data_IF_642861391379
#
_entry.id   IF_642861391379
#
_cell.length_a   1.000
_cell.length_b   1.000
_cell.length_c   1.000
_cell.angle_alpha   90.00
_cell.angle_beta   90.00
_cell.angle_gamma   90.00
#
_symmetry.space_group_name_H-M   'P 1'
#
loop_
_entity.id
_entity.type
_entity.pdbx_description
1 polymer ?
#
# COMPACT_ATOMS: atom_id res chain seq x y z
N UNK A 1 -12.66 15.16 15.93
CA UNK A 1 -11.02 15.19 15.33
C UNK A 1 -10.87 14.24 14.61
N UNK A 2 -11.02 14.38 13.66
CA UNK A 2 -10.68 13.68 12.25
C UNK A 2 -9.38 13.67 11.43
N UNK A 3 -8.83 15.33 11.31
CA UNK A 3 -7.59 15.47 10.86
C UNK A 3 -6.35 14.66 10.75
N UNK A 4 -5.96 14.59 12.09
CA UNK A 4 -4.63 14.16 12.03
C UNK A 4 -4.70 12.64 11.42
N UNK A 5 -5.49 11.74 11.24
CA UNK A 5 -4.79 10.53 10.62
C UNK A 5 -5.00 10.89 8.91
N UNK A 6 -6.14 11.74 8.27
CA UNK A 6 -5.61 12.27 7.06
C UNK A 6 -4.26 12.75 6.31
N UNK A 7 -3.94 13.67 7.46
CA UNK A 7 -2.97 14.23 6.94
C UNK A 7 -1.49 13.27 6.92
N UNK A 8 -1.26 12.65 7.75
CA UNK A 8 -0.42 11.41 8.48
C UNK A 8 -0.46 10.37 6.77
N UNK A 9 -1.21 9.86 6.62
CA UNK A 9 -1.70 9.17 5.19
C UNK A 9 -1.24 9.79 4.24
N UNK A 10 -1.31 10.80 4.16
CA UNK A 10 -1.04 11.93 2.79
C UNK A 10 0.68 12.11 3.18
N UNK A 11 0.97 12.25 4.18
CA UNK A 11 2.57 12.41 3.69
C UNK A 11 3.31 11.16 3.94
N UNK A 12 2.52 9.73 4.14
CA UNK A 12 3.23 8.88 4.35
C UNK A 12 2.93 7.99 2.90
N UNK A 13 2.00 8.35 2.21
CA UNK A 13 1.76 8.05 0.71
C UNK A 13 2.57 8.85 -0.27
N UNK A 14 3.14 10.24 0.50
CA UNK A 14 4.38 10.84 -0.52
C UNK A 14 5.65 10.33 -0.15
N UNK A 15 6.21 10.09 0.46
CA UNK A 15 7.42 9.24 1.46
C UNK A 15 7.17 7.66 1.08
N UNK A 16 6.35 6.86 0.94
CA UNK A 16 6.39 5.60 -0.22
C UNK A 16 6.10 6.14 -1.48
N UNK A 17 5.87 7.11 -2.06
CA UNK A 17 5.60 7.53 -3.59
C UNK A 17 7.25 7.37 -3.96
N UNK A 18 8.41 7.87 -3.25
CA UNK A 18 9.35 8.48 -3.81
C UNK A 18 10.48 7.18 -3.29
N UNK A 19 9.76 6.04 -2.14
CA UNK A 19 10.68 5.20 -2.16
C UNK A 19 10.91 4.07 -3.32
N UNK A 20 9.31 4.01 -3.77
CA UNK A 20 9.10 2.89 -5.02
C UNK A 20 10.01 3.63 -6.09
N UNK A 21 9.58 4.85 -6.40
CA UNK A 21 10.55 6.03 -7.59
C UNK A 21 11.89 5.43 -7.41
N UNK A 22 12.47 5.77 -6.13
CA UNK A 22 14.26 5.09 -6.07
C UNK A 22 14.44 3.58 -6.32
N UNK A 23 13.53 2.38 -5.63
CA UNK A 23 13.95 1.16 -5.54
C UNK A 23 12.68 0.76 -5.94
N UNK A 24 12.23 0.44 -7.16
CA UNK A 24 11.06 0.05 -7.59
C UNK A 24 11.44 -1.98 -7.73
N UNK A 25 11.87 -2.17 -7.49
CA UNK A 25 12.04 -3.60 -7.53
C UNK A 25 11.94 -4.37 -5.87
N UNK A 26 11.82 -3.12 -4.76
CA UNK A 26 11.48 -3.54 -3.54
C UNK A 26 9.79 -3.60 -3.57
N UNK A 27 9.14 -4.81 -3.36
CA UNK A 27 7.56 -4.80 -3.02
C UNK A 27 7.28 -4.15 -1.58
N UNK A 28 7.70 -4.30 -0.46
CA UNK A 28 7.71 -3.77 0.47
C UNK A 28 7.23 -2.21 0.45
N UNK A 29 7.56 -1.58 -0.10
CA UNK A 29 7.57 -0.08 -0.29
C UNK A 29 6.22 -0.06 -0.83
N UNK A 30 6.08 -0.67 -1.82
CA UNK A 30 4.21 -0.87 -2.41
C UNK A 30 3.24 -1.69 -1.68
N UNK A 31 3.49 -2.26 -1.12
CA UNK A 31 2.73 -2.82 0.26
C UNK A 31 2.69 -1.48 1.23
N UNK A 32 3.81 -0.57 1.65
CA UNK A 32 3.57 0.13 2.84
C UNK A 32 2.36 1.82 1.99
N UNK A 33 2.91 2.07 0.84
CA UNK A 33 2.04 3.10 -0.25
C UNK A 33 0.36 2.41 0.11
N UNK A 34 0.24 1.11 -0.46
CA UNK A 34 -1.03 0.68 -0.71
C UNK A 34 -1.82 0.74 0.47
N UNK A 35 -0.96 0.60 1.66
CA UNK A 35 -1.77 1.22 3.44
C UNK A 35 -2.24 2.64 3.39
N UNK A 36 -1.12 3.58 3.04
CA UNK A 36 -0.91 4.64 2.87
C UNK A 36 -2.15 4.92 2.26
N UNK A 37 -2.49 4.49 0.94
CA UNK A 37 -4.16 5.15 -0.01
C UNK A 37 -4.78 4.36 1.08
N UNK A 38 -5.15 3.18 1.60
CA UNK A 38 -6.24 2.41 2.23
C UNK A 38 -6.72 3.85 3.30
N UNK A 39 -5.70 4.14 3.72
CA UNK A 39 -5.99 5.32 5.52
C UNK A 39 -6.50 6.71 4.63
N UNK A 40 -6.14 6.55 3.60
CA UNK A 40 -6.96 8.24 2.45
C UNK A 40 -8.46 8.17 2.46
N UNK A 41 -8.94 6.46 2.28
CA UNK A 41 -10.48 6.12 1.45
C UNK A 41 -9.61 5.75 0.06
N UNK A 42 -8.60 6.03 -0.64
CA UNK A 42 -8.48 5.53 -2.13
C UNK A 42 -8.52 3.88 -2.01
N UNK A 43 -9.45 3.31 -1.06
CA UNK A 43 -9.16 1.57 -1.55
C UNK A 43 -8.83 0.63 -2.58
N UNK A 44 -9.62 1.43 -4.07
CA UNK A 44 -8.78 1.27 -5.35
C UNK A 44 -7.60 0.99 -5.53
N UNK A 45 -7.32 2.42 -5.68
CA UNK A 45 -5.85 2.84 -5.51
C UNK A 45 -4.81 1.47 -4.85
N UNK A 46 -5.52 1.37 -3.79
CA UNK A 46 -4.70 0.61 -2.69
C UNK A 46 -4.67 -1.02 -3.18
N UNK A 47 -5.41 -1.57 -3.64
CA UNK A 47 -5.70 -2.75 -4.08
C UNK A 47 -4.52 -2.70 -5.36
N UNK A 48 -4.86 -1.70 -6.37
CA UNK A 48 -4.03 -2.03 -7.39
C UNK A 48 -2.15 -1.89 -7.12
N UNK A 49 -2.03 -0.98 -5.97
CA UNK A 49 -0.89 -1.10 -5.76
C UNK A 49 -0.31 -2.46 -4.36
N UNK A 50 -1.29 -2.63 -3.95
CA UNK A 50 -0.88 -4.11 -3.16
C UNK A 50 -0.87 -5.57 -4.56
N UNK A 51 -1.72 -5.50 -5.33
CA UNK A 51 -1.61 -6.53 -6.47
C UNK A 51 -0.35 -6.22 -7.22
N UNK A 52 0.24 -5.43 -7.41
CA UNK A 52 1.69 -4.96 -8.06
C UNK A 52 3.30 -5.73 -7.37
N UNK A 53 2.43 -5.42 -5.95
CA UNK A 53 3.60 -5.42 -4.91
C UNK A 53 3.22 -7.26 -4.65
N UNK A 54 2.42 -7.81 -4.55
CA UNK A 54 2.33 -9.43 -4.74
C UNK A 54 2.83 -9.60 -6.23
N UNK A 55 2.64 -9.52 -7.73
CA UNK A 55 2.74 -9.85 -8.62
C UNK A 55 4.56 -9.43 -8.59
N UNK A 56 5.36 -8.86 -7.83
CA UNK A 56 6.60 -8.82 -8.29
C UNK A 56 7.01 -10.16 -7.49
N UNK A 57 7.72 -11.36 -8.09
CA UNK A 57 7.96 -12.58 -7.40
C UNK A 57 8.87 -12.44 -6.45
N UNK A 58 9.36 -11.15 -5.89
CA UNK A 58 10.15 -11.07 -4.79
C UNK A 58 9.88 -11.43 -3.24
N UNK A 59 10.38 -12.30 -2.81
CA UNK A 59 9.83 -12.79 -1.05
C UNK A 59 10.33 -11.44 -0.49
N UNK A 60 8.82 -10.98 -0.14
CA UNK A 60 9.37 -10.23 0.94
C UNK A 60 8.47 -10.00 2.28
N UNK A 61 9.17 -9.83 3.78
CA UNK A 61 8.61 -10.19 4.84
C UNK A 61 7.18 -9.78 5.17
N UNK A 62 6.39 -9.07 4.31
CA UNK A 62 4.97 -8.87 4.64
C UNK A 62 3.80 -9.40 3.34
N UNK A 63 4.93 -10.11 2.48
CA UNK A 63 3.94 -10.87 1.14
C UNK A 63 2.67 -11.54 1.74
N UNK A 64 2.77 -12.40 2.97
CA UNK A 64 1.60 -13.10 3.52
C UNK A 64 0.71 -11.98 3.88
N UNK A 65 0.89 -11.09 4.49
CA UNK A 65 -0.12 -10.21 4.93
C UNK A 65 -0.73 -9.27 3.60
N UNK A 66 -0.03 -9.04 2.95
CA UNK A 66 -0.37 -8.09 1.26
C UNK A 66 -1.58 -9.21 1.32
N UNK A 67 -1.48 -10.41 0.78
CA UNK A 67 -2.18 -11.57 0.62
C UNK A 67 -3.51 -11.49 1.16
N UNK A 68 -3.24 -11.51 2.60
CA UNK A 68 -4.56 -11.38 3.53
C UNK A 68 -5.14 -10.23 3.21
N UNK A 69 -4.64 -9.34 3.49
CA UNK A 69 -5.11 -7.52 3.56
C UNK A 69 -5.73 -7.19 1.83
N UNK A 70 -5.14 -8.07 0.96
CA UNK A 70 -5.65 -7.94 -0.65
C UNK A 70 -7.29 -8.57 -0.48
N UNK A 71 -7.22 -9.91 -0.34
CA UNK A 71 -8.88 -10.61 -0.09
C UNK A 71 -9.63 -10.17 0.91
N UNK A 72 -9.04 -9.47 2.04
CA UNK A 72 -9.57 -8.24 3.02
C UNK A 72 -10.46 -7.18 1.91
N UNK A 73 -9.58 -6.25 1.58
CA UNK A 73 -10.13 -5.08 0.83
C UNK A 73 -11.03 -5.67 -0.47
N UNK A 74 -10.71 -6.52 -1.12
CA UNK A 74 -11.53 -6.49 -1.93
C UNK A 74 -12.84 -6.98 -1.86
N UNK A 75 -12.96 -7.78 -0.82
CA UNK A 75 -14.47 -7.58 0.06
C UNK A 75 -15.11 -6.38 0.33
N UNK A 76 -14.41 -5.57 0.84
CA UNK A 76 -14.93 -3.94 0.91
C UNK A 76 -15.36 -2.89 0.24
N UNK A 77 -14.93 -3.34 -0.84
CA UNK A 77 -15.42 -2.80 -2.06
C UNK A 77 -16.60 -3.10 -3.04
#
# INVERSE_FOLDING_TARGET
MVHYKRKAFTLARNEFAQAVEKKPDVPVFRYHLAMALHGEGKKKEAIRELKEALAKDAPFKEKAQADSLLKKWESEI
#
